data_IF_735846483559
#
_entry.id   IF_735846483559
#
_cell.length_a   1.000
_cell.length_b   1.000
_cell.length_c   1.000
_cell.angle_alpha   90.00
_cell.angle_beta   90.00
_cell.angle_gamma   90.00
#
_symmetry.space_group_name_H-M   'P 1'
#
loop_
_entity.id
_entity.type
_entity.pdbx_description
1 polymer ?
#
# COMPACT_ATOMS: atom_id res chain seq x y z
N UNK A 1 50.07 3.85 10.23
CA UNK A 1 49.99 4.85 8.66
C UNK A 1 51.38 4.70 7.90
N UNK A 2 51.72 4.69 7.09
CA UNK A 2 52.75 3.89 6.30
C UNK A 2 53.82 5.28 5.77
N UNK A 3 55.16 4.89 4.86
CA UNK A 3 56.17 5.21 4.68
C UNK A 3 56.06 6.70 4.42
N UNK A 4 55.10 7.45 4.19
CA UNK A 4 54.27 8.41 3.39
C UNK A 4 55.22 9.49 4.30
N UNK A 5 56.47 10.39 3.84
CA UNK A 5 56.32 11.86 4.56
C UNK A 5 56.23 13.04 4.38
N UNK A 6 54.84 13.02 3.47
CA UNK A 6 54.00 14.51 3.05
C UNK A 6 52.72 13.90 2.99
N UNK A 7 52.18 14.89 3.26
CA UNK A 7 50.71 14.51 3.01
C UNK A 7 50.07 15.37 1.48
N UNK A 8 49.47 14.57 0.94
CA UNK A 8 48.70 14.99 -0.04
C UNK A 8 48.11 16.49 -0.48
N UNK A 9 47.34 16.62 0.68
CA UNK A 9 46.51 18.05 0.88
C UNK A 9 46.05 17.95 2.24
N UNK A 10 46.04 19.16 3.20
CA UNK A 10 44.71 19.34 4.35
C UNK A 10 43.87 20.40 4.08
N UNK A 11 42.81 19.78 4.46
CA UNK A 11 41.30 20.78 4.12
C UNK A 11 41.09 21.01 5.47
N UNK A 12 40.77 22.40 5.63
CA UNK A 12 39.77 23.10 7.08
C UNK A 12 38.59 23.49 6.37
N UNK A 13 37.63 23.31 6.96
CA UNK A 13 36.46 24.10 6.56
C UNK A 13 35.80 24.73 7.83
N UNK A 14 35.92 25.71 7.47
CA UNK A 14 35.11 27.10 8.25
C UNK A 14 34.03 27.39 8.82
N UNK A 15 33.40 27.71 10.49
CA UNK A 15 32.02 27.31 10.55
C UNK A 15 30.72 28.22 9.26
N UNK A 16 31.13 29.01 8.61
CA UNK A 16 30.72 29.74 7.17
C UNK A 16 30.46 28.58 6.34
N UNK A 17 30.98 27.94 6.05
CA UNK A 17 31.85 27.20 4.98
C UNK A 17 32.34 27.23 3.70
N UNK A 18 33.23 28.50 4.36
CA UNK A 18 34.75 28.42 3.31
C UNK A 18 35.57 27.62 3.64
N UNK A 19 36.26 27.02 2.69
CA UNK A 19 37.28 26.37 2.79
C UNK A 19 38.76 26.78 2.17
N UNK A 20 40.20 26.14 2.90
CA UNK A 20 40.85 26.45 2.69
C UNK A 20 41.81 25.08 2.48
N UNK A 21 42.72 24.78 1.49
CA UNK A 21 43.90 23.72 1.43
C UNK A 21 45.38 24.11 1.12
N UNK A 22 45.64 23.41 2.52
CA UNK A 22 46.41 23.38 2.51
C UNK A 22 47.78 22.15 1.44
N UNK A 23 48.44 22.38 0.05
CA UNK A 23 49.17 21.25 -0.62
C UNK A 23 50.22 20.55 -0.06
N UNK A 24 50.64 19.33 0.14
CA UNK A 24 52.14 18.74 0.08
C UNK A 24 52.75 19.21 2.00
N UNK A 25 51.68 19.08 2.60
CA UNK A 25 51.89 19.40 3.91
C UNK A 25 52.96 17.86 4.92
N UNK A 26 53.83 18.63 5.16
CA UNK A 26 54.86 17.54 5.68
C UNK A 26 54.29 17.32 7.14
N UNK A 27 54.80 15.55 7.38
CA UNK A 27 54.05 15.19 8.84
C UNK A 27 54.51 15.59 9.88
N UNK A 28 53.96 15.55 10.87
CA UNK A 28 55.08 16.08 12.25
C UNK A 28 54.91 17.41 12.09
N UNK A 29 54.44 18.43 11.55
CA UNK A 29 54.97 19.55 12.11
C UNK A 29 53.13 20.77 11.94
N UNK A 30 53.49 21.58 12.61
CA UNK A 30 52.52 22.82 12.94
C UNK A 30 52.49 23.21 11.48
N UNK A 31 50.95 23.22 11.40
CA UNK A 31 50.37 24.36 10.59
C UNK A 31 49.54 25.04 10.87
N UNK A 32 50.03 26.56 9.94
CA UNK A 32 49.42 27.37 10.13
C UNK A 32 48.22 27.69 9.36
N UNK A 33 47.06 27.73 9.83
CA UNK A 33 45.73 28.34 9.00
C UNK A 33 45.14 29.22 9.19
N UNK A 34 45.04 29.94 8.25
CA UNK A 34 44.43 31.70 8.23
C UNK A 34 43.52 31.90 7.89
N UNK A 35 41.78 32.39 8.23
CA UNK A 35 40.86 32.13 7.55
C UNK A 35 40.50 33.20 6.53
N UNK A 36 41.29 34.57 6.30
CA UNK A 36 41.54 34.79 4.80
C UNK A 36 42.15 34.40 4.17
N UNK A 37 42.40 33.45 4.01
CA UNK A 37 42.99 32.13 3.20
C UNK A 37 41.85 31.80 2.80
N UNK A 38 40.68 31.73 3.52
CA UNK A 38 39.34 30.63 2.88
C UNK A 38 38.77 31.74 1.75
N UNK A 39 38.49 30.09 0.85
CA UNK A 39 37.97 30.59 -0.41
C UNK A 39 36.65 30.01 0.02
N UNK A 40 35.25 30.97 -0.69
CA UNK A 40 33.83 30.76 -0.38
C UNK A 40 34.10 29.41 -1.46
N UNK A 41 33.24 28.66 -1.14
CA UNK A 41 33.12 27.54 -2.32
C UNK A 41 31.78 27.49 -3.15
N UNK A 42 32.05 27.42 -4.29
CA UNK A 42 31.15 27.38 -4.81
C UNK A 42 30.23 26.79 -4.78
N UNK A 43 28.93 27.19 -3.99
CA UNK A 43 27.45 26.45 -3.80
C UNK A 43 27.31 25.68 -4.88
N UNK A 44 27.67 24.49 -5.32
CA UNK A 44 26.95 23.80 -6.31
C UNK A 44 25.69 23.56 -5.47
N UNK A 45 24.38 23.87 -6.57
CA UNK A 45 23.24 24.22 -6.17
C UNK A 45 22.69 22.74 -6.72
N UNK A 46 22.84 22.02 -5.45
CA UNK A 46 22.45 20.37 -4.97
C UNK A 46 21.33 20.57 -5.34
N UNK A 47 20.53 20.02 -6.40
CA UNK A 47 19.32 20.15 -7.19
C UNK A 47 18.77 18.75 -6.87
N UNK A 48 18.64 18.81 -5.84
CA UNK A 48 17.49 17.43 -4.98
C UNK A 48 16.47 17.29 -5.76
N UNK A 49 16.13 16.18 -6.50
CA UNK A 49 15.17 15.99 -6.97
C UNK A 49 14.12 15.98 -6.41
N UNK A 50 12.51 16.68 -7.21
CA UNK A 50 11.81 16.93 -6.23
C UNK A 50 11.30 15.16 -5.77
N UNK A 51 11.13 14.97 -4.66
CA UNK A 51 10.47 13.55 -4.69
C UNK A 51 9.00 13.41 -4.99
N UNK A 52 8.32 14.84 -4.96
CA UNK A 52 6.85 14.94 -4.73
C UNK A 52 6.47 16.03 -6.42
N UNK A 53 6.24 16.13 -7.47
CA UNK A 53 6.09 16.70 -8.10
C UNK A 53 4.09 17.24 -7.65
N UNK A 54 3.71 18.57 -7.88
CA UNK A 54 2.40 18.54 -7.67
C UNK A 54 1.40 18.66 -9.09
N UNK A 55 0.90 17.29 -9.21
CA UNK A 55 -0.36 17.26 -10.38
C UNK A 55 -1.42 17.90 -10.07
N UNK A 56 -1.74 18.76 -11.10
CA UNK A 56 -3.39 19.74 -10.86
C UNK A 56 -4.03 18.31 -11.56
N UNK A 57 -4.96 17.80 -10.95
CA UNK A 57 -6.10 17.23 -11.05
C UNK A 57 -7.58 18.19 -11.05
N UNK A 58 -7.98 17.74 -12.26
CA UNK A 58 -9.62 19.00 -12.28
C UNK A 58 -9.96 17.70 -12.47
N UNK A 59 -11.20 19.00 -11.52
CA UNK A 59 -12.75 18.45 -11.13
C UNK A 59 -12.50 17.27 -10.50
N UNK A 60 -12.17 16.95 -9.14
CA UNK A 60 -11.91 16.29 -8.08
C UNK A 60 -12.13 17.10 -6.92
N UNK A 61 -13.18 16.80 -6.36
CA UNK A 61 -13.97 17.33 -5.32
C UNK A 61 -13.70 16.59 -4.07
N UNK A 62 -13.55 15.09 -3.91
CA UNK A 62 -13.34 14.45 -3.00
C UNK A 62 -12.76 15.31 -1.96
N UNK A 63 -13.64 15.02 -0.39
CA UNK A 63 -12.42 15.27 0.66
C UNK A 63 -13.36 14.02 1.82
N UNK A 64 -12.11 13.15 1.87
CA UNK A 64 -12.17 12.21 2.94
C UNK A 64 -12.45 12.67 4.63
N UNK A 65 -13.80 11.91 5.00
CA UNK A 65 -13.99 12.51 6.22
C UNK A 65 -14.33 11.34 7.24
N UNK A 66 -13.63 11.19 8.20
CA UNK A 66 -13.74 10.20 9.21
C UNK A 66 -14.77 10.55 10.44
N UNK A 67 -15.40 9.46 10.81
CA UNK A 67 -16.62 9.36 12.07
C UNK A 67 -15.16 9.55 13.43
N UNK A 68 -15.54 10.05 14.01
CA UNK A 68 -14.82 10.17 15.83
C UNK A 68 -14.81 8.86 16.43
N UNK A 69 -14.15 8.41 16.34
CA UNK A 69 -13.80 7.19 17.40
C UNK A 69 -12.39 7.24 17.93
N UNK A 70 -12.45 6.72 18.89
CA UNK A 70 -11.24 6.88 19.95
C UNK A 70 -10.54 5.26 20.28
N UNK A 71 -9.58 4.90 19.55
CA UNK A 71 -9.61 3.49 19.56
C UNK A 71 -8.44 3.32 21.02
N UNK A 72 -7.82 3.92 21.85
CA UNK A 72 -7.15 4.31 22.56
C UNK A 72 -8.07 4.07 23.78
N UNK A 73 -9.64 4.37 23.68
CA UNK A 73 -10.08 4.20 25.06
C UNK A 73 -10.89 2.93 24.74
N UNK A 74 -10.79 2.14 23.74
CA UNK A 74 -11.43 0.79 23.41
C UNK A 74 -10.20 0.17 23.98
N UNK A 75 -8.68 0.38 23.57
CA UNK A 75 -7.67 -0.71 23.54
C UNK A 75 -6.52 -0.06 23.79
N UNK A 76 -6.24 0.63 25.15
CA UNK A 76 -5.07 1.39 25.54
C UNK A 76 -3.49 1.18 25.44
N UNK A 77 -3.12 -0.38 24.61
CA UNK A 77 -2.09 -0.42 24.18
C UNK A 77 -1.73 -0.19 22.93
N UNK A 78 -2.93 0.76 22.48
CA UNK A 78 -2.38 0.52 20.61
C UNK A 78 -1.80 1.85 20.48
N UNK A 79 -0.47 1.35 19.22
CA UNK A 79 0.41 2.66 19.25
C UNK A 79 0.17 4.04 18.32
N UNK A 80 -1.21 3.57 17.90
CA UNK A 80 -1.93 4.15 16.44
C UNK A 80 -3.70 4.09 16.16
N UNK A 81 -4.17 4.60 15.24
CA UNK A 81 -5.83 4.47 15.53
C UNK A 81 -5.70 2.87 13.79
N UNK A 82 -6.37 2.51 14.88
CA UNK A 82 -6.87 1.16 13.33
C UNK A 82 -8.08 1.59 12.87
N UNK A 83 -8.96 2.47 13.48
CA UNK A 83 -9.98 2.28 12.89
C UNK A 83 -10.20 3.60 11.73
N UNK A 84 -8.52 4.42 11.07
CA UNK A 84 -9.00 5.26 10.62
C UNK A 84 -7.97 5.14 9.63
N UNK A 85 -7.45 3.93 8.55
CA UNK A 85 -6.31 3.73 7.71
C UNK A 85 -6.52 3.82 6.48
N UNK A 86 -7.42 4.37 6.09
CA UNK A 86 -8.03 5.02 4.56
C UNK A 86 -7.87 6.51 4.69
N UNK A 87 -7.97 7.19 3.29
CA UNK A 87 -8.80 6.43 2.37
C UNK A 87 -7.34 5.22 1.24
N UNK A 88 -8.07 4.99 0.94
CA UNK A 88 -7.35 3.78 -0.16
C UNK A 88 -7.88 4.39 -1.64
N UNK A 89 -6.62 4.25 -2.53
CA UNK A 89 -7.32 4.98 -4.17
C UNK A 89 -6.68 2.98 -4.53
N UNK A 90 -7.83 3.10 -5.21
CA UNK A 90 -7.10 1.35 -6.42
C UNK A 90 -7.80 2.27 -7.75
N UNK A 91 -6.76 1.86 -9.00
CA UNK A 91 -6.77 1.90 -10.32
C UNK A 91 -7.53 1.33 -11.07
N UNK A 92 -7.99 1.02 -12.00
CA UNK A 92 -8.59 0.62 -13.20
C UNK A 92 -9.12 1.48 -14.70
N UNK A 93 -9.50 0.67 -15.50
CA UNK A 93 -9.86 0.94 -16.73
C UNK A 93 -11.73 0.54 -16.22
N UNK A 94 -12.46 0.93 -16.25
CA UNK A 94 -13.67 0.54 -16.17
C UNK A 94 -14.31 0.73 -16.95
N UNK A 95 -14.17 1.41 -18.21
CA UNK A 95 -15.29 1.64 -19.28
C UNK A 95 -14.50 0.93 -20.68
N UNK A 96 -13.23 0.42 -20.55
CA UNK A 96 -12.22 0.16 -21.27
C UNK A 96 -12.04 0.92 -22.54
N UNK A 97 -11.79 2.18 -22.40
CA UNK A 97 -11.30 3.19 -23.10
C UNK A 97 -9.84 3.35 -23.17
N UNK A 98 -9.14 2.66 -22.46
CA UNK A 98 -7.71 2.49 -22.34
C UNK A 98 -7.11 3.81 -21.52
N UNK A 99 -8.28 4.80 -20.53
CA UNK A 99 -7.57 5.59 -19.70
C UNK A 99 -7.60 5.15 -18.21
N UNK A 100 -6.59 5.47 -17.26
CA UNK A 100 -7.20 5.02 -16.28
C UNK A 100 -7.85 5.96 -15.78
N UNK A 101 -8.82 5.03 -14.64
CA UNK A 101 -9.90 6.23 -13.84
C UNK A 101 -9.36 5.35 -12.16
N UNK A 102 -10.01 5.80 -11.34
CA UNK A 102 -9.78 5.79 -9.80
C UNK A 102 -10.74 5.26 -9.13
N UNK A 103 -11.29 4.15 -8.15
CA UNK A 103 -12.01 4.64 -6.68
C UNK A 103 -10.84 4.51 -5.84
N UNK A 104 -11.41 5.86 -4.84
CA UNK A 104 -11.01 6.27 -3.74
C UNK A 104 -12.29 5.63 -2.66
N UNK A 105 -11.73 4.90 -1.76
CA UNK A 105 -12.58 4.13 -0.50
C UNK A 105 -13.35 5.49 0.61
N UNK A 106 -14.11 5.00 0.84
CA UNK A 106 -14.76 5.89 2.17
C UNK A 106 -14.43 5.39 3.38
N UNK A 107 -14.96 6.12 4.37
CA UNK A 107 -15.39 5.80 5.66
C UNK A 107 -16.08 6.23 6.50
N UNK A 108 -16.79 5.20 6.96
CA UNK A 108 -18.03 5.56 7.53
C UNK A 108 -17.99 6.61 8.31
N UNK A 109 -19.53 7.27 8.15
CA UNK A 109 -20.51 7.53 6.68
C UNK A 109 -20.32 7.82 5.56
N UNK A 110 -19.26 7.81 5.09
CA UNK A 110 -18.65 8.30 3.86
C UNK A 110 -18.36 7.04 2.80
N UNK A 111 -19.65 7.31 1.80
CA UNK A 111 -18.96 6.29 0.76
C UNK A 111 -17.87 6.67 0.02
N UNK A 112 -17.48 5.29 -0.40
CA UNK A 112 -16.06 5.25 -1.59
C UNK A 112 -16.68 6.20 -2.84
N UNK A 113 -16.13 6.69 -3.88
CA UNK A 113 -16.43 7.47 -5.08
C UNK A 113 -15.39 6.84 -6.22
N UNK A 114 -16.10 6.92 -7.64
CA UNK A 114 -15.64 6.61 -8.55
C UNK A 114 -15.33 7.98 -9.19
N UNK A 115 -13.90 7.94 -10.04
CA UNK A 115 -13.60 8.75 -10.71
C UNK A 115 -13.18 8.41 -12.19
N UNK A 116 -14.12 8.56 -13.34
CA UNK A 116 -13.53 8.02 -14.54
C UNK A 116 -12.93 9.64 -15.53
N UNK A 117 -11.81 8.78 -15.77
CA UNK A 117 -10.85 9.93 -16.92
C UNK A 117 -11.63 10.53 -17.95
N UNK A 118 -11.35 11.68 -18.74
CA UNK A 118 -12.11 11.66 -19.96
C UNK A 118 -11.35 11.97 -21.32
N UNK A 119 -10.39 12.37 -20.87
CA UNK A 119 -9.30 12.74 -22.08
C UNK A 119 -7.83 12.53 -22.03
N UNK A 120 -7.38 12.06 -22.89
CA UNK A 120 -5.81 10.91 -23.16
C UNK A 120 -5.08 12.65 -22.90
N UNK A 121 -3.92 12.27 -22.42
CA UNK A 121 -2.98 13.53 -21.63
C UNK A 121 -3.14 14.51 -20.98
N UNK A 122 -4.70 14.77 -20.57
CA UNK A 122 -5.42 15.66 -19.42
C UNK A 122 -5.41 14.70 -17.93
N UNK A 123 -5.14 15.28 -16.88
CA UNK A 123 -5.46 14.82 -15.26
C UNK A 123 -7.20 15.37 -15.41
N UNK A 124 -8.00 14.67 -16.28
CA UNK A 124 -9.60 15.46 -16.58
C UNK A 124 -10.36 14.48 -15.67
N UNK A 125 -10.88 14.07 -14.35
CA UNK A 125 -11.77 13.31 -13.97
C UNK A 125 -13.59 13.99 -14.20
N UNK A 126 -14.62 12.81 -14.23
CA UNK A 126 -15.78 13.10 -13.97
C UNK A 126 -16.02 12.36 -12.76
N UNK A 127 -16.93 12.46 -11.69
CA UNK A 127 -17.49 12.09 -10.57
C UNK A 127 -18.44 11.08 -11.42
N UNK A 128 -18.20 9.57 -11.00
CA UNK A 128 -19.11 8.47 -11.39
C UNK A 128 -20.50 8.48 -10.16
N UNK A 129 -21.83 8.49 -10.38
CA UNK A 129 -22.83 8.69 -8.89
C UNK A 129 -23.01 7.20 -8.66
N UNK A 130 -22.39 6.50 -8.34
CA UNK A 130 -23.15 4.78 -8.07
C UNK A 130 -24.15 4.84 -6.82
N UNK A 131 -25.21 4.02 -7.07
CA UNK A 131 -26.05 4.04 -6.09
C UNK A 131 -25.59 2.72 -5.21
N UNK A 132 -25.33 1.71 -5.74
CA UNK A 132 -24.36 1.11 -4.68
C UNK A 132 -23.67 1.16 -3.55
N UNK A 133 -22.59 2.35 -4.00
CA UNK A 133 -21.51 2.74 -3.36
C UNK A 133 -22.12 3.79 -2.17
N UNK A 134 -23.42 4.49 -2.64
CA UNK A 134 -24.02 5.42 -1.74
C UNK A 134 -24.78 4.39 -0.49
N UNK A 135 -25.58 3.28 -1.07
CA UNK A 135 -26.10 2.03 0.43
C UNK A 135 -25.31 1.86 1.31
N UNK A 136 -24.01 1.48 0.95
CA UNK A 136 -22.92 0.82 1.57
C UNK A 136 -22.14 2.07 2.07
N UNK A 137 -22.49 3.60 2.29
CA UNK A 137 -21.60 4.34 3.22
C UNK A 137 -21.53 3.85 4.63
N UNK A 138 -22.28 3.28 5.30
CA UNK A 138 -22.08 2.79 6.71
C UNK A 138 -20.36 2.76 6.48
N UNK A 139 -19.93 1.08 5.87
CA UNK A 139 -18.79 0.42 5.79
C UNK A 139 -17.63 1.52 6.00
N UNK A 140 -16.76 0.91 6.49
CA UNK A 140 -15.28 1.62 7.08
C UNK A 140 -14.15 0.98 5.88
N UNK A 141 -14.38 1.51 4.86
CA UNK A 141 -13.45 1.00 3.38
C UNK A 141 -11.93 0.91 3.58
N UNK A 142 -11.37 -0.13 3.35
CA UNK A 142 -9.49 -0.26 3.91
C UNK A 142 -9.04 -0.27 2.68
N UNK A 143 -9.15 -1.12 1.94
CA UNK A 143 -8.83 -1.38 0.24
C UNK A 143 -9.65 -1.56 -0.60
N UNK A 144 -8.98 -1.60 -2.20
CA UNK A 144 -10.44 -2.35 -2.92
C UNK A 144 -9.23 -2.69 -4.25
N UNK A 145 -9.70 -3.72 -5.01
CA UNK A 145 -9.02 -3.58 -6.16
C UNK A 145 -10.35 -3.95 -7.64
N UNK A 146 -9.57 -3.85 -8.29
CA UNK A 146 -10.36 -3.68 -9.79
C UNK A 146 -9.86 -5.12 -10.42
N UNK A 147 -10.93 -6.15 -10.69
CA UNK A 147 -10.41 -7.28 -11.34
C UNK A 147 -11.91 -8.01 -12.50
N UNK A 148 -11.84 -9.12 -13.01
CA UNK A 148 -12.77 -9.70 -13.81
C UNK A 148 -13.15 -10.79 -12.65
N UNK A 149 -14.11 -10.62 -11.95
CA UNK A 149 -14.75 -11.56 -10.61
C UNK A 149 -15.50 -12.56 -11.46
N UNK A 150 -16.18 -12.43 -12.67
CA UNK A 150 -17.16 -13.65 -13.46
C UNK A 150 -16.77 -13.81 -14.68
N UNK A 151 -15.29 -13.42 -15.44
CA UNK A 151 -14.87 -13.56 -16.38
C UNK A 151 -16.09 -13.46 -17.48
N UNK A 152 -16.62 -11.89 -17.71
CA UNK A 152 -16.96 -11.33 -18.37
C UNK A 152 -16.26 -10.58 -19.33
N UNK A 153 -14.97 -10.28 -18.93
CA UNK A 153 -13.73 -9.41 -19.74
C UNK A 153 -13.90 -8.00 -19.07
N UNK A 154 -14.89 -7.70 -18.21
CA UNK A 154 -14.49 -6.33 -17.46
C UNK A 154 -14.12 -6.25 -16.00
N UNK A 155 -14.47 -4.95 -15.82
CA UNK A 155 -13.40 -4.82 -14.15
C UNK A 155 -14.56 -4.61 -13.13
N UNK A 156 -14.72 -5.57 -12.36
CA UNK A 156 -15.71 -5.89 -11.65
C UNK A 156 -14.91 -4.55 -10.00
N UNK A 157 -15.39 -4.88 -9.20
CA UNK A 157 -15.05 -3.91 -8.03
C UNK A 157 -14.89 -4.87 -6.43
N UNK A 158 -14.11 -5.09 -5.90
CA UNK A 158 -14.33 -5.89 -4.28
C UNK A 158 -13.64 -4.54 -3.60
N UNK A 159 -14.22 -4.74 -2.90
CA UNK A 159 -14.09 -3.42 -2.04
C UNK A 159 -13.80 -4.48 -0.32
N UNK A 160 -12.97 -4.32 0.32
CA UNK A 160 -12.67 -4.79 1.78
C UNK A 160 -13.15 -3.56 3.22
N UNK A 161 -13.72 -4.08 4.21
CA UNK A 161 -13.37 -3.38 5.16
C UNK A 161 -12.85 -3.60 6.54
N UNK A 162 -12.56 -3.16 7.29
CA UNK A 162 -11.89 -3.03 8.65
C UNK A 162 -12.07 -1.87 9.50
N UNK A 163 -11.33 -2.01 10.73
CA UNK A 163 -11.36 -1.03 11.71
C UNK A 163 -10.67 -1.80 12.42
N UNK A 164 -10.66 -0.49 13.93
CA UNK A 164 -10.52 -0.65 15.17
C UNK A 164 -12.00 -0.68 16.22
N UNK A 165 -13.30 -0.29 15.11
CA UNK A 165 -14.25 0.23 16.21
C UNK A 165 -15.19 -1.15 16.54
N UNK A 166 -15.49 -0.73 18.35
CA UNK A 166 -16.14 -1.90 19.06
C UNK A 166 -17.33 -2.38 18.62
N UNK A 167 -17.80 -2.98 18.16
CA UNK A 167 -19.07 -3.67 17.93
C UNK A 167 -19.74 -3.55 16.72
N UNK A 168 -19.00 -3.94 15.40
CA UNK A 168 -18.48 -3.33 13.96
C UNK A 168 -18.47 -4.61 13.11
N UNK A 169 -18.33 -5.57 14.13
CA UNK A 169 -18.35 -6.84 13.31
C UNK A 169 -19.28 -7.07 11.92
N UNK A 170 -20.54 -6.80 11.62
CA UNK A 170 -21.24 -6.76 10.77
C UNK A 170 -20.86 -5.76 9.33
N UNK A 171 -19.79 -4.59 9.88
CA UNK A 171 -19.38 -3.54 8.91
C UNK A 171 -18.06 -4.24 8.45
N UNK A 172 -17.75 -5.44 8.78
CA UNK A 172 -16.66 -5.84 8.20
C UNK A 172 -17.02 -7.12 7.32
N UNK A 173 -17.72 -6.72 6.58
CA UNK A 173 -17.92 -7.83 5.17
C UNK A 173 -18.15 -7.09 4.38
N UNK A 174 -17.38 -8.05 3.35
CA UNK A 174 -16.49 -7.62 2.17
C UNK A 174 -17.11 -7.21 1.04
N UNK A 175 -17.86 -6.39 -0.26
CA UNK A 175 -18.71 -6.26 -0.72
C UNK A 175 -17.94 -6.44 -2.46
N UNK A 176 -18.32 -6.71 -3.42
CA UNK A 176 -18.09 -6.91 -4.77
C UNK A 176 -19.24 -6.38 -5.28
N UNK A 177 -19.48 -5.58 -6.53
CA UNK A 177 -19.71 -4.51 -7.43
C UNK A 177 -19.59 -4.97 -8.83
N UNK A 178 -20.63 -5.55 -9.70
CA UNK A 178 -20.48 -6.01 -11.01
C UNK A 178 -20.48 -4.91 -11.56
N UNK A 179 -19.57 -4.91 -12.55
CA UNK A 179 -19.58 -3.49 -13.29
C UNK A 179 -20.46 -4.24 -14.93
N UNK A 180 -20.93 -3.10 -15.74
CA UNK A 180 -21.54 -3.43 -16.82
C UNK A 180 -20.35 -2.92 -18.28
N UNK A 181 -19.05 -2.88 -18.12
CA UNK A 181 -18.32 -2.79 -18.80
C UNK A 181 -18.24 -1.31 -19.01
N UNK A 182 -18.88 -0.36 -18.67
CA UNK A 182 -19.11 1.33 -18.95
C UNK A 182 -18.61 2.00 -17.62
N UNK A 183 -18.42 1.29 -16.45
CA UNK A 183 -18.16 1.65 -15.30
C UNK A 183 -19.54 2.25 -14.33
N UNK A 184 -20.40 1.36 -14.61
CA UNK A 184 -21.85 1.62 -14.12
C UNK A 184 -21.49 0.32 -12.90
N UNK A 185 -21.86 0.47 -12.04
CA UNK A 185 -21.79 -0.63 -11.06
C UNK A 185 -22.83 -1.14 -10.33
N UNK A 186 -23.51 -2.52 -10.02
CA UNK A 186 -24.40 -2.82 -8.89
C UNK A 186 -23.92 -3.97 -7.82
N UNK A 187 -24.60 -3.89 -6.74
CA UNK A 187 -24.19 -4.24 -5.50
C UNK A 187 -23.98 -6.21 -6.20
N UNK A 188 -23.45 -7.02 -5.88
CA UNK A 188 -23.48 -8.16 -5.72
C UNK A 188 -23.57 -8.87 -4.82
N UNK A 189 -25.18 -9.49 -4.43
CA UNK A 189 -25.25 -10.34 -3.39
C UNK A 189 -25.10 -11.06 -3.14
N UNK A 190 -23.79 -11.66 -2.79
CA UNK A 190 -22.87 -12.78 -2.39
C UNK A 190 -23.77 -14.00 -1.75
N UNK A 191 -23.78 -15.22 -1.54
CA UNK A 191 -24.66 -16.66 -0.66
C UNK A 191 -23.61 -16.23 0.37
N UNK A 192 -22.45 -16.53 -0.08
CA UNK A 192 -21.23 -16.56 1.33
C UNK A 192 -20.21 -14.84 1.66
N UNK A 193 -20.71 -14.81 2.84
CA UNK A 193 -20.29 -13.39 3.04
C UNK A 193 -19.14 -13.56 4.06
N UNK A 194 -17.76 -12.69 3.36
CA UNK A 194 -16.61 -12.91 4.03
C UNK A 194 -16.78 -11.90 5.01
N UNK A 195 -16.18 -12.22 5.84
CA UNK A 195 -16.40 -10.91 7.00
C UNK A 195 -15.03 -11.20 7.65
N UNK A 196 -13.96 -10.05 7.73
CA UNK A 196 -12.70 -10.13 8.15
C UNK A 196 -12.17 -8.71 8.46
N UNK A 197 -11.56 -8.26 10.09
CA UNK A 197 -10.96 -7.14 9.56
C UNK A 197 -9.37 -7.07 8.75
N UNK A 198 -9.85 -6.25 7.36
CA UNK A 198 -9.19 -6.59 6.39
C UNK A 198 -7.88 -5.27 6.59
N UNK A 199 -6.94 -5.19 6.31
CA UNK A 199 -6.33 -4.08 5.21
C UNK A 199 -5.74 -3.96 4.13
N UNK A 200 -5.37 -5.16 3.51
CA UNK A 200 -4.78 -5.22 2.19
C UNK A 200 -5.86 -6.00 1.26
N UNK A 201 -5.87 -5.90 0.23
CA UNK A 201 -6.38 -6.84 -0.88
C UNK A 201 -5.54 -7.11 -2.08
N UNK A 202 -5.46 -8.27 -2.68
CA UNK A 202 -4.08 -8.75 -3.50
C UNK A 202 -5.18 -9.71 -4.31
N UNK A 203 -5.14 -9.22 -5.93
CA UNK A 203 -5.74 -9.72 -6.94
C UNK A 203 -4.75 -10.31 -7.94
N UNK A 204 -4.73 -11.40 -8.23
CA UNK A 204 -3.76 -12.19 -9.36
C UNK A 204 -3.99 -13.85 -9.19
N UNK A 205 -4.11 -14.23 -11.02
CA UNK A 205 -4.45 -15.42 -10.61
C UNK A 205 -3.19 -16.28 -10.29
N UNK A 206 -3.33 -17.03 -9.07
CA UNK A 206 -2.38 -17.74 -8.08
C UNK A 206 -2.16 -19.19 -8.86
N UNK A 207 -3.04 -20.19 -9.28
CA UNK A 207 -3.08 -20.98 -9.81
C UNK A 207 -2.84 -21.56 -11.28
N UNK A 208 -2.70 -20.46 -12.39
CA UNK A 208 -2.98 -20.68 -13.58
C UNK A 208 -3.81 -21.07 -14.29
N UNK A 209 -5.17 -20.66 -13.60
CA UNK A 209 -6.15 -21.72 -13.91
C UNK A 209 -7.24 -20.53 -15.04
N UNK A 210 -6.60 -19.12 -15.15
CA UNK A 210 -6.77 -18.12 -15.64
C UNK A 210 -7.86 -17.39 -15.29
N UNK A 211 -8.34 -17.41 -13.58
CA UNK A 211 -9.60 -16.68 -12.65
C UNK A 211 -8.53 -15.93 -12.37
N UNK A 212 -8.95 -14.59 -11.81
CA UNK A 212 -8.00 -13.55 -10.37
C UNK A 212 -8.73 -14.01 -9.40
N UNK A 213 -7.42 -14.79 -8.65
CA UNK A 213 -7.53 -15.14 -6.95
C UNK A 213 -7.67 -13.84 -6.31
N UNK A 214 -7.75 -14.36 -5.13
CA UNK A 214 -7.85 -12.87 -3.87
C UNK A 214 -7.27 -13.52 -2.73
N UNK A 215 -6.15 -12.86 -2.84
CA UNK A 215 -5.61 -13.13 -0.97
C UNK A 215 -6.29 -11.86 -0.28
N UNK A 216 -6.75 -12.54 1.00
CA UNK A 216 -7.21 -10.86 1.97
C UNK A 216 -5.73 -10.83 3.07
N UNK A 217 -5.43 -10.15 3.13
CA UNK A 217 -4.23 -9.37 4.98
C UNK A 217 -5.20 -9.02 5.72
N UNK A 218 -5.19 -9.59 7.02
CA UNK A 218 -6.20 -9.84 7.94
C UNK A 218 -5.07 -8.23 8.98
N UNK A 219 -5.68 -7.48 9.24
CA UNK A 219 -5.37 -6.33 10.25
C UNK A 219 -5.25 -6.17 11.51
N UNK A 220 -6.16 -6.63 12.05
CA UNK A 220 -6.20 -7.00 13.96
C UNK A 220 -7.20 -7.56 14.20
N UNK A 221 -6.85 -8.03 15.29
CA UNK A 221 -8.36 -8.91 15.89
C UNK A 221 -9.21 -7.42 16.70
N UNK A 222 -10.50 -7.55 16.89
CA UNK A 222 -11.09 -6.49 17.83
C UNK A 222 -10.88 -6.92 19.57
N UNK A 223 -10.59 -5.86 19.98
CA UNK A 223 -9.93 -5.55 21.12
C UNK A 223 -8.69 -6.63 21.92
N UNK A 224 -7.95 -7.34 20.76
CA UNK A 224 -6.65 -8.13 21.15
C UNK A 224 -5.93 -7.56 19.93
N UNK A 225 -4.97 -6.22 20.75
CA UNK A 225 -4.11 -5.78 19.45
C UNK A 225 -2.81 -6.48 20.06
N UNK A 226 -2.43 -6.71 19.41
CA UNK A 226 -1.09 -7.45 19.06
C UNK A 226 -1.33 -9.31 19.18
N UNK A 227 -2.39 -9.94 19.23
CA UNK A 227 -2.78 -11.21 18.43
C UNK A 227 -2.78 -11.04 16.75
N UNK A 228 -1.68 -12.45 16.32
CA UNK A 228 -1.88 -12.29 15.00
C UNK A 228 -3.62 -13.02 14.35
N UNK A 229 -4.52 -11.79 13.47
CA UNK A 229 -5.62 -12.14 12.83
C UNK A 229 -5.49 -13.32 11.85
N UNK A 230 -6.27 -13.73 11.15
CA UNK A 230 -6.45 -14.88 10.39
C UNK A 230 -6.18 -14.21 8.86
N UNK A 231 -5.49 -14.07 7.67
CA UNK A 231 -5.62 -13.89 6.52
C UNK A 231 -6.49 -14.97 5.46
N UNK A 232 -6.69 -14.70 4.43
CA UNK A 232 -7.53 -15.56 3.71
C UNK A 232 -7.28 -15.63 2.36
N UNK A 233 -7.06 -16.77 1.85
CA UNK A 233 -7.09 -16.67 0.15
C UNK A 233 -8.72 -17.32 -0.10
N UNK A 234 -8.91 -16.34 -0.75
CA UNK A 234 -10.34 -16.79 -2.30
C UNK A 234 -9.80 -17.10 -3.49
N UNK A 235 -10.31 -18.51 -4.08
CA UNK A 235 -10.13 -19.16 -5.18
C UNK A 235 -11.33 -18.49 -5.91
N UNK A 236 -10.96 -17.96 -7.06
CA UNK A 236 -11.93 -17.47 -8.12
C UNK A 236 -12.41 -18.77 -8.64
N UNK A 237 -13.56 -19.10 -9.39
CA UNK A 237 -14.59 -19.73 -10.09
C UNK A 237 -14.21 -19.24 -11.82
N UNK A 238 -14.35 -18.02 -12.04
CA UNK A 238 -14.77 -17.43 -13.30
C UNK A 238 -16.87 -17.67 -13.56
N UNK A 239 -17.50 -17.75 -12.54
CA UNK A 239 -18.67 -17.79 -12.69
C UNK A 239 -19.33 -17.03 -11.56
N UNK A 240 -18.44 -15.63 -10.90
CA UNK A 240 -18.89 -15.09 -9.85
C UNK A 240 -19.37 -15.64 -8.67
N UNK A 241 -18.17 -16.58 -8.22
CA UNK A 241 -18.22 -17.02 -6.87
C UNK A 241 -16.51 -17.31 -6.56
N UNK A 242 -16.52 -16.76 -4.98
CA UNK A 242 -15.47 -17.22 -4.67
C UNK A 242 -15.37 -17.91 -3.46
N UNK A 243 -14.43 -18.62 -3.61
CA UNK A 243 -14.46 -19.74 -2.30
C UNK A 243 -12.58 -19.40 -1.53
N UNK A 244 -13.57 -19.88 -0.19
CA UNK A 244 -12.22 -19.34 0.91
C UNK A 244 -11.65 -20.72 0.87
N UNK A 245 -10.29 -20.88 1.09
CA UNK A 245 -9.33 -22.31 1.30
C UNK A 245 -9.26 -22.35 2.69
N UNK A 246 -10.26 -22.60 3.51
CA UNK A 246 -10.18 -22.44 5.10
C UNK A 246 -9.26 -23.99 5.52
N UNK A 247 -8.85 -25.27 4.34
CA UNK A 247 -7.55 -25.37 5.02
C UNK A 247 -6.42 -24.70 5.18
N UNK A 248 -6.03 -23.90 4.24
CA UNK A 248 -5.09 -22.93 4.02
C UNK A 248 -4.84 -21.64 5.13
N UNK A 249 -5.93 -21.21 5.38
CA UNK A 249 -6.17 -20.43 5.98
C UNK A 249 -6.19 -20.59 7.68
N UNK A 250 -5.87 -21.94 8.02
CA UNK A 250 -6.01 -22.27 9.20
C UNK A 250 -4.43 -22.21 9.64
N UNK A 251 -3.46 -22.10 8.92
CA UNK A 251 -2.02 -22.01 8.99
C UNK A 251 -1.34 -20.19 8.76
N UNK A 252 -2.64 -19.40 8.07
CA UNK A 252 -2.84 -17.96 7.92
C UNK A 252 -2.83 -17.24 9.02
N UNK A 253 -1.84 -17.39 10.38
CA UNK A 253 -1.49 -17.05 11.05
C UNK A 253 -0.01 -15.69 11.08
N UNK A 254 -0.35 -14.57 9.92
CA UNK A 254 0.68 -14.12 9.90
C UNK A 254 1.13 -13.02 9.95
N UNK A 255 0.74 -12.68 11.10
CA UNK A 255 0.95 -11.46 12.24
C UNK A 255 -0.54 -10.41 11.24
N UNK A 256 -0.27 -9.12 12.32
CA UNK A 256 -1.00 -8.41 11.95
C UNK A 256 -0.49 -7.37 10.36
N UNK A 257 -1.39 -7.91 9.30
CA UNK A 257 -0.54 -7.66 7.85
C UNK A 257 -1.48 -5.92 7.75
N UNK A 258 -0.38 -5.42 6.88
CA UNK A 258 -0.74 -4.20 6.70
C UNK A 258 -0.39 -3.95 5.00
N UNK A 259 0.28 -4.79 4.24
CA UNK A 259 0.64 -4.97 2.73
C UNK A 259 0.82 -5.70 2.54
N UNK A 260 0.47 -5.96 1.36
CA UNK A 260 1.61 -7.29 0.13
C UNK A 260 1.23 -6.91 -1.22
N UNK A 261 2.36 -7.55 -1.95
CA UNK A 261 2.68 -7.32 -3.56
C UNK A 261 2.65 -8.78 -3.98
N UNK A 262 2.68 -8.60 -4.86
CA UNK A 262 3.60 -9.62 -6.28
C UNK A 262 4.84 -9.08 -6.72
N UNK A 263 5.71 -9.84 -7.15
CA UNK A 263 7.00 -9.03 -8.15
C UNK A 263 6.40 -9.78 -9.40
N UNK A 264 6.35 -8.68 -10.40
CA UNK A 264 6.21 -8.77 -11.53
C UNK A 264 5.50 -10.09 -11.77
N UNK A 265 5.78 -10.52 -12.67
CA UNK A 265 4.91 -12.24 -13.08
C UNK A 265 4.99 -12.85 -12.13
N UNK A 266 5.90 -13.36 -10.64
CA UNK A 266 6.02 -14.17 -10.10
C UNK A 266 5.03 -15.10 -9.38
N UNK A 267 4.82 -15.77 -8.83
CA UNK A 267 3.82 -16.38 -8.13
C UNK A 267 4.49 -16.15 -6.45
N UNK A 268 5.00 -15.00 -6.44
CA UNK A 268 5.84 -15.37 -5.18
C UNK A 268 4.76 -13.56 -4.60
N UNK A 269 4.04 -14.01 -3.31
CA UNK A 269 3.09 -12.82 -2.84
C UNK A 269 3.92 -12.39 -1.35
N UNK A 270 4.77 -10.68 -1.35
CA UNK A 270 5.58 -10.52 -0.44
C UNK A 270 4.52 -10.10 0.45
N UNK A 271 4.70 -10.20 2.14
CA UNK A 271 3.68 -9.88 2.81
C UNK A 271 4.11 -9.25 3.84
N UNK A 272 3.92 -8.19 4.19
CA UNK A 272 4.45 -6.95 5.39
C UNK A 272 2.98 -6.79 6.77
N UNK A 273 4.12 -6.48 7.72
CA UNK A 273 3.10 -6.17 8.76
C UNK A 273 3.27 -5.89 10.12
N UNK A 274 2.90 -5.52 11.10
CA UNK A 274 3.11 -5.52 12.65
C UNK A 274 2.83 -6.79 13.10
N UNK A 275 5.19 -6.96 14.08
CA UNK A 275 5.22 -7.91 14.77
C UNK A 275 5.68 -9.24 13.84
N UNK A 276 5.50 -9.04 12.67
CA UNK A 276 6.16 -10.03 11.69
C UNK A 276 6.86 -9.81 11.41
N UNK A 277 7.81 -11.00 10.61
CA UNK A 277 8.86 -11.01 9.54
C UNK A 277 8.29 -11.00 8.29
N UNK A 278 9.09 -10.37 7.26
CA UNK A 278 9.13 -10.20 6.07
C UNK A 278 8.31 -11.75 5.19
N UNK A 279 7.48 -12.25 4.96
CA UNK A 279 6.83 -13.44 4.55
C UNK A 279 6.54 -13.43 3.23
N UNK A 280 6.84 -14.86 2.56
CA UNK A 280 7.10 -14.98 1.28
C UNK A 280 6.06 -16.33 1.07
N UNK A 281 4.84 -15.94 0.29
CA UNK A 281 3.91 -17.18 0.30
C UNK A 281 4.37 -17.48 -1.74
N UNK A 282 4.51 -18.68 -1.50
CA UNK A 282 5.08 -19.25 -3.02
C UNK A 282 3.62 -19.86 -3.52
N UNK A 283 2.92 -19.76 -4.48
CA UNK A 283 2.07 -20.67 -5.26
C UNK A 283 2.64 -21.77 -6.30
N UNK A 284 1.95 -22.37 -6.32
CA UNK A 284 2.58 -23.83 -7.17
C UNK A 284 1.05 -24.74 -7.61
N UNK A 285 0.40 -24.34 -8.46
CA UNK A 285 -1.25 -23.99 -8.22
C UNK A 285 -1.41 -23.80 -7.26
N UNK A 286 -2.91 -24.57 -6.54
CA UNK A 286 -3.59 -24.79 -5.36
C UNK A 286 -2.47 -24.83 -4.03
N UNK A 287 -1.30 -25.58 -4.55
CA UNK A 287 -0.43 -25.18 -3.33
C UNK A 287 0.31 -24.56 -3.30
N UNK A 288 0.64 -24.14 -1.42
CA UNK A 288 1.39 -23.04 -1.50
C UNK A 288 2.69 -23.39 -0.33
N UNK A 289 3.53 -22.49 -0.49
CA UNK A 289 4.67 -22.91 0.22
C UNK A 289 4.83 -21.55 1.14
N UNK A 290 5.56 -21.69 3.01
CA UNK A 290 5.65 -20.34 3.32
C UNK A 290 7.31 -19.90 3.59
N UNK A 291 7.69 -19.09 3.07
CA UNK A 291 9.33 -19.06 3.68
C UNK A 291 9.08 -17.46 4.49
N UNK A 292 10.07 -17.11 5.57
CA UNK A 292 10.66 -16.00 5.74
C UNK A 292 11.46 -15.33 5.72
N UNK A 293 11.84 -13.84 5.42
CA UNK A 293 13.40 -13.38 5.08
C UNK A 293 13.76 -13.34 7.05
N UNK A 294 14.95 -13.88 6.81
CA UNK A 294 15.69 -14.02 7.94
C UNK A 294 15.98 -12.49 8.86
N UNK A 295 16.15 -12.66 9.90
CA UNK A 295 16.04 -11.35 10.52
C UNK A 295 15.12 -9.80 10.29
N UNK A 296 13.93 -10.36 10.04
CA UNK A 296 13.35 -9.36 8.88
C UNK A 296 11.90 -8.68 10.21
N UNK A 297 12.08 -9.37 11.17
CA UNK A 297 10.87 -9.26 12.20
C UNK A 297 10.61 -7.94 12.81
N UNK A 298 9.72 -7.15 12.18
CA UNK A 298 9.32 -5.74 12.82
C UNK A 298 8.15 -5.16 12.93
N UNK A 299 8.44 -3.57 12.56
CA UNK A 299 6.69 -3.25 12.26
C UNK A 299 6.72 -2.40 10.96
N UNK A 300 6.07 -3.30 9.91
CA UNK A 300 6.22 -2.91 8.62
C UNK A 300 5.06 -2.49 8.07
N UNK A 301 4.88 -1.48 7.17
CA UNK A 301 3.79 -0.62 7.27
C UNK A 301 3.22 -0.88 5.53
N UNK A 302 4.04 -0.95 4.73
CA UNK A 302 4.04 -0.79 3.07
C UNK A 302 5.33 -1.55 2.39
N UNK A 303 5.01 -2.17 1.69
CA UNK A 303 5.69 -2.79 0.76
C UNK A 303 5.83 -2.26 -0.81
N UNK A 304 7.09 -1.93 -1.25
CA UNK A 304 7.07 -1.39 -2.64
C UNK A 304 7.96 -2.23 -3.53
N UNK A 305 7.88 -2.96 -4.71
CA UNK A 305 8.66 -3.35 -5.56
C UNK A 305 9.09 -2.44 -6.45
N UNK A 306 10.36 -2.06 -6.66
CA UNK A 306 10.92 -1.63 -7.78
C UNK A 306 12.21 -2.30 -8.12
N UNK A 307 12.95 -2.12 -9.56
CA UNK A 307 14.17 -2.45 -10.07
C UNK A 307 15.21 -1.19 -10.01
N UNK A 308 15.95 -1.65 -8.83
CA UNK A 308 16.92 -0.50 -8.16
C UNK A 308 17.90 -1.25 -9.27
N UNK A 309 18.39 -1.67 -9.98
CA UNK A 309 19.74 -2.05 -10.08
C UNK A 309 19.88 -2.05 -11.95
N UNK A 310 18.39 -1.76 -12.56
CA UNK A 310 18.09 -1.40 -14.00
C UNK A 310 18.41 -2.94 -15.49
#
# INVERSE_FOLDING_TARGET
MGKNKKITSVEVIWPDGKKQVLQGANINNILKVEYKHALTLPQTQIVIPKIFVSSKLSNITYKHNENKFNDFQAQRLLLRKLSSEGPKITLGDVNGDGLTDFYISGASPQAGELFIRTEKGENKYTKSTINAFQADSRFEDTDAVFFDFDADGDQDLYVVSGGGEKGSYDKFEDRIYLNDGNGNFEYFKSQNKVISNVSTIVAKDFDDDGNIDIFLGARSVEGGYGLSPRSTILWNRGNGSLIPDIKVDSFLDLGMVTDAIFLNDSKELFIVGEWMPITIINFKGKNLSIRYISKSSGWWNTIHADDMDG
#
